data_IF_179204238415
#
_entry.id   IF_179204238415
#
_cell.length_a   1.000
_cell.length_b   1.000
_cell.length_c   1.000
_cell.angle_alpha   90.00
_cell.angle_beta   90.00
_cell.angle_gamma   90.00
#
_symmetry.space_group_name_H-M   'P 1'
#
loop_
_entity.id
_entity.type
_entity.pdbx_description
1 polymer ?
#
# COMPACT_ATOMS: atom_id res chain seq x y z
N UNK A 1 -4.50 17.71 5.66
CA UNK A 1 -3.40 16.85 5.34
C UNK A 1 -4.06 15.59 6.08
N UNK A 2 -3.91 13.88 5.78
CA UNK A 2 -4.72 13.17 6.21
C UNK A 2 -3.86 12.79 7.58
N UNK A 3 -4.25 12.11 8.14
CA UNK A 3 -3.16 11.42 9.13
C UNK A 3 -2.25 10.33 8.90
N UNK A 4 -2.26 9.74 7.88
CA UNK A 4 -1.59 9.23 6.88
C UNK A 4 -0.21 10.09 6.40
N UNK A 5 -0.56 11.20 5.64
CA UNK A 5 0.30 12.19 5.30
C UNK A 5 1.14 12.32 6.16
N UNK A 6 0.44 12.63 7.78
CA UNK A 6 1.45 13.26 9.09
C UNK A 6 2.32 12.05 9.48
N UNK A 7 1.93 11.07 9.07
CA UNK A 7 2.69 9.75 9.78
C UNK A 7 3.82 9.43 8.64
N UNK A 8 3.50 10.15 6.78
CA UNK A 8 4.83 10.34 5.99
C UNK A 8 5.83 10.95 6.55
N UNK A 9 5.70 12.09 6.85
CA UNK A 9 6.31 13.51 6.74
C UNK A 9 7.16 13.02 7.98
N UNK A 10 6.56 12.83 9.32
CA UNK A 10 7.06 12.27 10.17
C UNK A 10 8.42 11.27 9.97
N UNK A 11 7.76 10.06 9.38
CA UNK A 11 9.11 8.96 9.01
C UNK A 11 9.92 9.58 8.02
N UNK A 12 9.67 10.55 7.18
CA UNK A 12 10.84 11.05 6.15
C UNK A 12 11.50 11.87 7.40
N UNK A 13 11.16 12.74 7.95
CA UNK A 13 11.86 13.66 8.98
C UNK A 13 12.91 12.98 9.54
N UNK A 14 12.25 11.71 10.29
CA UNK A 14 13.17 10.92 10.81
C UNK A 14 14.15 10.21 10.39
N UNK A 15 14.12 9.70 8.61
CA UNK A 15 15.09 9.15 8.04
C UNK A 15 16.10 10.56 7.42
N UNK A 16 15.61 11.77 7.70
CA UNK A 16 17.19 12.92 7.47
C UNK A 16 17.99 12.99 8.87
N UNK A 17 17.21 12.44 9.85
CA UNK A 17 17.73 13.08 11.02
C UNK A 17 19.13 11.60 11.08
N UNK A 18 18.31 10.77 10.57
CA UNK A 18 19.38 9.25 10.54
C UNK A 18 20.75 9.29 9.74
N UNK A 19 19.94 10.53 8.67
CA UNK A 19 21.46 10.82 7.53
C UNK A 19 22.69 11.70 8.19
N UNK A 20 21.83 12.48 9.31
CA UNK A 20 22.54 13.66 9.63
C UNK A 20 23.12 13.40 11.14
N UNK A 21 22.36 12.38 11.85
CA UNK A 21 23.47 11.75 12.79
C UNK A 21 24.56 11.09 12.62
N UNK A 22 25.62 11.49 13.51
CA UNK A 22 27.43 10.93 13.36
C UNK A 22 27.43 9.78 14.27
N UNK A 23 26.24 9.75 15.58
CA UNK A 23 26.31 8.23 16.07
C UNK A 23 25.40 7.39 15.65
N UNK A 24 26.06 6.02 15.72
CA UNK A 24 25.14 4.87 14.68
C UNK A 24 23.92 4.29 16.00
N UNK A 25 24.06 4.56 16.80
CA UNK A 25 22.74 4.75 17.79
C UNK A 25 21.88 4.89 17.34
N UNK A 26 22.20 6.82 17.61
CA UNK A 26 21.43 8.07 17.49
C UNK A 26 20.73 7.32 16.04
N UNK A 27 21.56 7.07 15.12
CA UNK A 27 21.24 7.12 13.53
C UNK A 27 20.03 5.27 13.69
N UNK A 28 20.06 4.44 14.27
CA UNK A 28 19.24 3.50 14.59
C UNK A 28 18.08 3.36 15.47
N UNK A 29 17.99 4.48 16.22
CA UNK A 29 17.07 4.77 17.05
C UNK A 29 16.20 5.99 15.55
N UNK A 30 16.72 6.67 15.05
CA UNK A 30 15.99 7.55 13.99
C UNK A 30 15.35 6.71 12.91
N UNK A 31 16.04 5.64 12.89
CA UNK A 31 15.46 4.91 11.59
C UNK A 31 14.44 3.86 12.02
N UNK A 32 14.23 3.29 12.95
CA UNK A 32 13.56 2.77 14.36
C UNK A 32 12.52 3.72 14.25
N UNK A 33 12.29 4.83 14.49
CA UNK A 33 10.88 5.50 14.91
C UNK A 33 10.39 5.83 13.41
N UNK A 34 11.04 5.98 12.24
CA UNK A 34 11.17 6.53 10.74
C UNK A 34 9.63 4.84 10.53
N UNK A 35 10.58 3.53 10.88
CA UNK A 35 9.54 2.05 10.71
C UNK A 35 8.22 2.44 11.46
N UNK A 36 8.48 2.92 12.68
CA UNK A 36 7.29 3.19 13.69
C UNK A 36 5.71 3.45 12.73
N UNK A 37 6.82 4.68 12.28
CA UNK A 37 5.48 5.66 11.70
C UNK A 37 4.51 5.16 10.69
N UNK A 38 5.74 4.55 10.03
CA UNK A 38 5.61 4.18 8.73
C UNK A 38 4.49 3.07 8.69
N UNK A 39 4.20 1.87 9.63
CA UNK A 39 3.73 1.07 10.64
C UNK A 39 2.26 1.88 11.22
N UNK A 40 1.79 2.49 11.35
CA UNK A 40 0.76 3.32 11.83
C UNK A 40 0.10 3.81 10.39
N UNK A 41 0.50 3.62 9.04
CA UNK A 41 -0.23 4.32 7.88
C UNK A 41 -1.08 2.57 7.83
N UNK A 42 -2.44 2.86 7.62
CA UNK A 42 -3.42 1.76 6.92
C UNK A 42 -2.80 1.07 5.87
N UNK A 43 -2.61 -0.05 5.95
CA UNK A 43 -2.49 -0.45 4.51
C UNK A 43 -3.81 -0.42 4.14
N UNK A 44 -4.08 -0.51 2.37
CA UNK A 44 -5.09 -0.65 1.40
C UNK A 44 -5.64 -1.82 1.92
N UNK A 45 -6.70 -2.37 2.88
CA UNK A 45 -7.13 -4.27 2.84
C UNK A 45 -7.35 -4.30 1.54
N UNK A 46 -6.43 -5.01 0.84
CA UNK A 46 -6.78 -5.50 -0.51
C UNK A 46 -8.32 -6.45 0.10
N UNK A 47 -9.51 -5.50 -0.68
CA UNK A 47 -10.64 -6.00 0.12
C UNK A 47 -10.76 -7.28 -1.06
N UNK A 48 -12.35 -8.35 -0.10
CA UNK A 48 -12.10 -9.95 -1.18
C UNK A 48 -13.15 -8.96 -2.54
N UNK A 49 -13.61 -7.58 -2.09
CA UNK A 49 -14.24 -7.18 -3.76
C UNK A 49 -13.27 -6.94 -4.33
N UNK A 50 -11.77 -7.00 -4.45
CA UNK A 50 -11.03 -6.33 -5.36
C UNK A 50 -10.96 -8.38 -6.03
N UNK A 51 -10.74 -9.36 -5.63
CA UNK A 51 -11.32 -10.50 -5.92
C UNK A 51 -12.52 -10.86 -6.81
N UNK A 52 -13.42 -10.70 -6.54
CA UNK A 52 -14.48 -10.53 -6.97
C UNK A 52 -15.20 -9.70 -8.37
N UNK A 53 -14.61 -8.47 -8.18
CA UNK A 53 -14.32 -7.49 -10.07
C UNK A 53 -13.17 -8.57 -10.69
N UNK A 54 -11.98 -9.25 -10.81
CA UNK A 54 -11.26 -9.86 -11.24
C UNK A 54 -11.84 -11.45 -12.12
N UNK A 55 -12.58 -11.75 -11.27
CA UNK A 55 -13.34 -12.98 -11.71
C UNK A 55 -14.45 -12.32 -12.14
N UNK A 56 -15.42 -11.73 -12.14
CA UNK A 56 -16.38 -11.22 -13.38
C UNK A 56 -15.59 -10.78 -14.67
N UNK A 57 -14.61 -10.46 -14.61
CA UNK A 57 -14.01 -9.62 -16.24
C UNK A 57 -13.10 -11.23 -16.72
N UNK A 58 -13.03 -12.18 -15.74
CA UNK A 58 -12.36 -13.25 -16.18
C UNK A 58 -13.26 -14.43 -16.93
N UNK A 59 -14.91 -13.88 -16.77
CA UNK A 59 -15.86 -15.02 -16.82
C UNK A 59 -16.82 -14.41 -18.26
N UNK A 60 -16.71 -13.02 -19.04
CA UNK A 60 -16.94 -12.50 -19.96
C UNK A 60 -17.49 -13.36 -21.34
N UNK A 61 -18.28 -14.12 -20.81
CA UNK A 61 -19.08 -14.42 -22.25
C UNK A 61 -18.61 -14.96 -23.73
N UNK A 62 -19.10 -16.89 -23.24
CA UNK A 62 -18.62 -17.45 -24.27
C UNK A 62 -20.23 -17.58 -24.57
N UNK A 63 -21.00 -16.72 -24.91
CA UNK A 63 -22.39 -16.87 -25.90
C UNK A 63 -22.22 -17.81 -27.29
N UNK A 64 -22.44 -18.54 -27.37
CA UNK A 64 -22.27 -19.04 -28.96
C UNK A 64 -23.62 -18.89 -29.74
N UNK A 65 -23.75 -18.31 -30.51
CA UNK A 65 -25.18 -17.89 -31.57
C UNK A 65 -25.21 -18.72 -31.68
N UNK A 66 -26.37 -19.40 -31.35
CA UNK A 66 -27.22 -20.59 -31.60
C UNK A 66 -27.95 -19.88 -33.72
N UNK A 67 -26.99 -20.89 -34.11
CA UNK A 67 -27.19 -20.91 -35.80
C UNK A 67 -28.26 -21.92 -35.91
N UNK A 68 -29.16 -21.54 -35.87
CA UNK A 68 -30.54 -22.67 -36.38
C UNK A 68 -30.17 -22.14 -38.06
N UNK A 69 -30.07 -22.62 -39.14
CA UNK A 69 -30.78 -22.19 -40.21
C UNK A 69 -31.09 -23.86 -41.21
N UNK A 70 -32.22 -23.84 -41.34
CA UNK A 70 -32.97 -24.79 -42.70
C UNK A 70 -32.30 -26.15 -42.76
#
# INVERSE_FOLDING_TARGET
>A
MSKSDEYRANATECEKMARAARNPNDKATWLKMAADWLRMIPQPRSSASDKFDAAEKAQGTGQRPSGSEH
#
